data_IF_662213995002
#
_entry.id   IF_662213995002
#
_cell.length_a   1.000
_cell.length_b   1.000
_cell.length_c   1.000
_cell.angle_alpha   90.00
_cell.angle_beta   90.00
_cell.angle_gamma   90.00
#
_symmetry.space_group_name_H-M   'P 1'
#
loop_
_entity.id
_entity.type
_entity.pdbx_description
1 polymer ?
#
# COMPACT_ATOMS: atom_id res chain seq x y z
N UNK A 1 29.06 -29.77 23.54
CA UNK A 1 27.99 -29.95 22.61
C UNK A 1 27.95 -28.84 22.15
N UNK A 2 28.53 -28.36 21.13
CA UNK A 2 27.87 -27.15 20.02
C UNK A 2 26.62 -27.35 19.22
N UNK A 3 25.24 -26.81 19.77
CA UNK A 3 24.26 -26.56 19.17
C UNK A 3 24.32 -25.96 17.69
N UNK A 4 24.11 -26.73 16.77
CA UNK A 4 24.13 -26.36 16.06
C UNK A 4 22.70 -26.27 15.23
N UNK A 5 22.25 -24.90 15.67
CA UNK A 5 21.17 -24.15 15.36
C UNK A 5 20.84 -23.49 13.41
N UNK A 6 20.66 -24.64 12.77
CA UNK A 6 20.03 -24.51 11.69
C UNK A 6 19.38 -23.12 11.62
N UNK A 7 19.75 -22.27 10.89
CA UNK A 7 18.71 -20.94 11.00
C UNK A 7 17.64 -21.35 10.34
N UNK A 8 16.67 -20.90 10.81
CA UNK A 8 15.00 -21.06 10.94
C UNK A 8 14.54 -20.24 9.64
N UNK A 9 14.65 -20.89 8.53
CA UNK A 9 14.02 -20.25 6.85
C UNK A 9 13.24 -19.28 7.23
N UNK A 10 13.56 -18.05 6.91
CA UNK A 10 12.04 -17.16 7.03
C UNK A 10 11.01 -17.74 5.52
N UNK A 11 9.69 -17.67 6.18
CA UNK A 11 8.81 -17.87 5.53
C UNK A 11 8.33 -17.27 4.29
N UNK A 12 7.48 -18.09 3.11
CA UNK A 12 6.93 -17.22 2.34
C UNK A 12 6.60 -16.00 2.16
N UNK A 13 6.75 -15.05 1.51
CA UNK A 13 6.30 -14.01 1.37
C UNK A 13 4.40 -13.77 1.63
N UNK A 14 3.77 -13.30 2.79
CA UNK A 14 2.52 -13.09 2.14
C UNK A 14 1.94 -12.31 1.03
N UNK A 15 2.57 -11.43 0.52
CA UNK A 15 2.19 -11.06 -1.14
C UNK A 15 2.43 -11.86 -2.16
N UNK A 16 2.35 -13.29 -2.02
CA UNK A 16 2.38 -14.32 -2.94
C UNK A 16 3.21 -14.19 -4.15
N UNK A 17 4.66 -13.40 -4.20
CA UNK A 17 5.61 -13.12 -5.27
C UNK A 17 6.69 -14.45 -5.32
N UNK A 18 6.54 -15.77 -4.04
CA UNK A 18 6.71 -16.95 -4.47
C UNK A 18 8.35 -16.49 -3.64
N UNK A 19 8.67 -15.77 -3.28
CA UNK A 19 10.20 -15.11 -2.76
C UNK A 19 9.95 -15.68 -1.24
N UNK A 20 10.89 -15.47 -0.36
CA UNK A 20 10.90 -15.53 1.42
C UNK A 20 10.75 -13.78 1.49
N UNK A 21 9.78 -13.67 3.01
CA UNK A 21 9.65 -12.64 3.32
C UNK A 21 10.75 -11.22 3.82
N UNK A 22 11.88 -12.25 3.92
CA UNK A 22 12.97 -11.40 4.01
C UNK A 22 13.95 -11.10 2.72
N UNK A 23 13.53 -11.86 2.00
CA UNK A 23 14.05 -11.37 0.50
C UNK A 23 13.24 -10.54 -0.20
N UNK A 24 11.91 -10.64 0.13
CA UNK A 24 10.52 -9.72 -0.34
C UNK A 24 10.18 -8.31 0.70
N UNK A 25 9.06 -8.58 0.91
CA UNK A 25 8.65 -7.87 1.39
C UNK A 25 9.08 -7.01 2.93
N UNK A 26 10.22 -8.24 3.45
CA UNK A 26 10.63 -7.76 4.94
C UNK A 26 11.23 -6.96 4.87
N UNK A 27 12.27 -6.49 3.92
CA UNK A 27 12.94 -5.37 3.56
C UNK A 27 12.52 -4.22 3.95
N UNK A 28 10.98 -4.14 2.92
CA UNK A 28 10.80 -2.73 2.74
C UNK A 28 9.86 -2.49 4.04
N UNK A 29 9.57 -3.44 5.15
CA UNK A 29 9.08 -3.48 6.57
C UNK A 29 10.11 -3.02 7.73
N UNK A 30 11.00 -3.68 7.06
CA UNK A 30 12.14 -3.28 7.90
C UNK A 30 12.78 -1.63 7.56
N UNK A 31 12.38 -1.36 7.05
CA UNK A 31 12.57 0.58 6.25
C UNK A 31 13.09 0.77 5.10
N UNK A 32 14.02 0.09 4.34
CA UNK A 32 13.98 -0.08 3.05
C UNK A 32 12.92 0.93 1.92
N UNK A 33 13.47 1.60 1.70
CA UNK A 33 12.22 2.29 0.73
C UNK A 33 11.92 1.25 -0.60
N UNK A 34 10.35 1.18 -0.54
CA UNK A 34 9.99 0.44 -2.04
C UNK A 34 10.60 1.03 -3.27
N UNK A 35 10.75 0.28 -4.41
CA UNK A 35 11.38 0.47 -5.32
C UNK A 35 10.52 1.32 -6.40
N UNK A 36 8.88 0.92 -6.30
CA UNK A 36 7.52 1.02 -6.96
C UNK A 36 6.76 1.04 -6.33
N UNK A 37 5.65 2.03 -6.76
CA UNK A 37 4.54 1.60 -6.02
C UNK A 37 3.66 -0.21 -6.11
N UNK A 38 4.13 -0.61 -7.04
CA UNK A 38 3.99 -1.80 -6.90
C UNK A 38 4.25 -2.77 -5.71
N UNK A 39 5.71 -2.51 -5.53
CA UNK A 39 6.24 -3.35 -4.39
C UNK A 39 5.74 -2.59 -2.78
N UNK A 40 5.56 -1.24 -2.97
CA UNK A 40 4.93 -0.72 -1.55
C UNK A 40 3.18 -1.54 -1.33
N UNK A 41 2.74 -1.68 -2.99
CA UNK A 41 1.18 -1.90 -2.72
C UNK A 41 1.61 -3.87 -2.00
N UNK A 42 2.57 -4.33 -2.56
CA UNK A 42 2.54 -5.94 -1.96
C UNK A 42 3.41 -5.85 -0.61
N UNK A 43 3.86 -4.95 0.09
CA UNK A 43 4.37 -5.05 1.48
C UNK A 43 3.20 -4.26 2.47
N UNK A 44 2.59 -3.47 2.29
CA UNK A 44 1.17 -2.98 2.15
C UNK A 44 0.64 -4.39 2.85
N UNK A 45 0.20 -4.97 1.89
CA UNK A 45 -1.14 -6.43 2.02
C UNK A 45 0.37 -7.19 3.11
N UNK A 46 1.19 -7.75 3.03
CA UNK A 46 1.80 -8.17 4.17
C UNK A 46 1.75 -7.69 5.25
N UNK A 47 1.76 -6.57 5.84
CA UNK A 47 1.57 -5.37 6.77
C UNK A 47 0.51 -6.05 7.24
N UNK A 48 -0.66 -6.14 6.47
CA UNK A 48 -2.19 -6.15 7.06
C UNK A 48 -1.85 -8.27 7.67
N UNK A 49 -1.62 -8.77 6.73
CA UNK A 49 -0.99 -10.22 7.37
C UNK A 49 -0.34 -10.39 8.65
N UNK A 50 0.68 -9.52 8.66
CA UNK A 50 1.69 -9.11 9.85
C UNK A 50 1.13 -8.65 11.33
N UNK A 51 0.36 -7.50 10.43
CA UNK A 51 -0.55 -6.80 11.73
C UNK A 51 0.63 -5.16 12.00
N UNK A 52 1.60 -5.46 11.29
CA UNK A 52 2.32 -3.69 11.05
C UNK A 52 1.60 -2.65 10.78
N UNK A 53 0.71 -2.52 11.82
CA UNK A 53 -0.43 -1.43 11.52
C UNK A 53 0.64 0.07 11.16
N UNK A 54 1.94 0.04 12.18
CA UNK A 54 2.47 1.43 11.52
C UNK A 54 3.44 1.63 10.14
N UNK A 55 3.29 0.14 9.81
CA UNK A 55 4.36 0.58 8.69
C UNK A 55 3.13 1.08 7.61
N UNK A 56 1.59 0.58 7.39
CA UNK A 56 0.88 1.48 7.05
C UNK A 56 0.49 2.56 6.93
N UNK A 57 0.50 2.90 8.10
CA UNK A 57 0.61 4.38 8.51
C UNK A 57 1.28 5.22 7.87
N UNK A 58 2.65 4.51 8.37
CA UNK A 58 4.06 5.37 7.78
C UNK A 58 4.22 5.98 5.98
N UNK A 59 3.68 4.11 5.29
CA UNK A 59 3.42 4.38 4.06
C UNK A 59 2.93 4.93 3.29
N UNK A 60 1.22 5.56 3.78
CA UNK A 60 0.13 6.61 3.55
C UNK A 60 0.96 7.79 3.20
N UNK A 61 0.17 8.31 2.40
CA UNK A 61 0.92 9.84 2.42
C UNK A 61 0.94 11.06 3.16
N UNK A 62 2.07 11.38 3.49
CA UNK A 62 1.75 12.13 5.24
C UNK A 62 0.89 13.10 5.67
N UNK A 63 0.16 13.79 4.64
CA UNK A 63 -1.15 14.46 4.61
C UNK A 63 -2.72 13.75 5.28
N UNK A 64 -2.25 12.70 5.21
CA UNK A 64 -3.19 11.81 5.62
C UNK A 64 -3.08 11.05 7.17
N UNK A 65 -1.94 10.50 7.32
CA UNK A 65 -1.78 9.68 7.84
C UNK A 65 -2.54 10.19 9.34
N UNK A 66 -2.80 11.51 10.29
CA UNK A 66 -3.51 11.77 10.98
C UNK A 66 -4.95 11.43 11.08
N UNK A 67 -6.07 11.23 9.78
CA UNK A 67 -7.11 11.03 9.44
C UNK A 67 -7.42 9.47 9.51
N UNK A 68 -6.20 8.24 9.63
CA UNK A 68 -6.23 7.06 9.59
C UNK A 68 -6.87 6.97 10.89
N UNK A 69 -7.29 5.62 11.11
CA UNK A 69 -7.96 5.04 12.44
C UNK A 69 -7.15 3.84 12.40
N UNK A 70 -6.26 3.78 13.10
CA UNK A 70 -5.26 2.44 13.36
C UNK A 70 -6.03 1.55 14.21
N UNK A 71 -6.88 1.68 15.09
CA UNK A 71 -7.73 0.66 15.98
C UNK A 71 -8.55 0.30 15.18
N UNK A 72 -9.01 0.43 13.80
CA UNK A 72 -10.03 0.13 13.39
C UNK A 72 -9.18 -0.80 12.06
N UNK A 73 -8.44 -0.55 11.58
CA UNK A 73 -7.07 -1.15 10.95
C UNK A 73 -6.51 -2.39 11.29
N UNK A 74 -6.22 -2.29 12.60
CA UNK A 74 -5.39 -3.48 13.88
C UNK A 74 -6.78 -4.60 13.85
N UNK A 75 -8.33 -4.05 14.42
CA UNK A 75 -9.05 -4.80 14.38
C UNK A 75 -9.45 -5.86 13.48
N UNK A 76 -9.37 -5.27 11.66
CA UNK A 76 -9.36 -5.81 10.46
C UNK A 76 -8.33 -6.98 9.88
N UNK A 77 -6.95 -6.60 10.16
CA UNK A 77 -5.80 -7.20 10.56
C UNK A 77 -5.98 -8.39 11.00
N UNK A 78 -6.39 -8.35 12.42
CA UNK A 78 -6.62 -9.79 13.62
C UNK A 78 -7.55 -10.65 13.61
N UNK A 79 -8.71 -9.98 12.95
CA UNK A 79 -10.12 -10.44 12.79
C UNK A 79 -10.19 -11.32 11.41
N UNK A 80 -9.34 -10.90 10.38
CA UNK A 80 -9.20 -11.38 9.09
C UNK A 80 -8.11 -12.45 8.97
N UNK A 81 -8.71 -13.50 8.16
CA UNK A 81 -7.63 -14.57 7.80
C UNK A 81 -7.17 -14.28 6.29
N UNK A 82 -6.27 -13.54 6.09
CA UNK A 82 -5.59 -13.70 4.58
C UNK A 82 -5.48 -14.81 3.51
N UNK A 83 -6.11 -14.50 2.41
CA UNK A 83 -6.73 -15.67 1.56
C UNK A 83 -5.96 -15.37 0.80
N UNK A 84 -5.06 -14.30 0.33
CA UNK A 84 -4.55 -13.75 -0.96
C UNK A 84 -4.08 -12.57 -1.82
N UNK A 85 -3.19 -12.47 -2.23
CA UNK A 85 -3.05 -11.14 -2.94
C UNK A 85 -3.19 -11.63 -4.51
N UNK A 86 -3.76 -10.80 -5.74
CA UNK A 86 -3.31 -10.81 -7.01
C UNK A 86 -3.30 -9.54 -7.59
N UNK A 87 -2.08 -9.48 -8.13
CA UNK A 87 -1.70 -7.95 -8.53
C UNK A 87 -2.16 -8.31 -10.11
N UNK A 88 -2.99 -7.19 -10.57
CA UNK A 88 -3.51 -7.39 -12.16
C UNK A 88 -2.89 -6.97 -12.64
N UNK A 89 -2.35 -5.43 -12.74
CA UNK A 89 -1.71 -4.82 -13.09
C UNK A 89 -1.02 -4.15 -12.37
N UNK A 90 0.27 -3.27 -12.66
CA UNK A 90 1.42 -2.42 -12.24
C UNK A 90 1.38 -1.19 -13.75
N UNK A 91 0.77 0.38 -13.21
CA UNK A 91 1.39 1.42 -14.17
C UNK A 91 2.00 2.31 -13.59
N UNK A 92 3.48 2.01 -13.84
CA UNK A 92 4.47 2.95 -13.56
C UNK A 92 4.39 4.13 -13.54
N UNK A 93 4.68 5.27 -13.33
CA UNK A 93 4.44 6.45 -13.59
C UNK A 93 4.83 6.96 -14.72
N UNK A 94 4.49 7.89 -15.52
CA UNK A 94 4.53 8.16 -17.07
C UNK A 94 5.31 9.56 -16.65
N UNK A 95 6.28 9.89 -18.35
CA UNK A 95 7.06 10.81 -17.92
C UNK A 95 7.10 11.94 -17.64
N UNK A 96 7.79 12.16 -16.32
CA UNK A 96 7.19 13.68 -15.43
C UNK A 96 6.28 13.57 -14.64
N UNK A 97 5.40 12.24 -14.80
CA UNK A 97 4.61 12.41 -13.82
C UNK A 97 5.42 11.55 -12.32
N UNK A 98 4.64 12.33 -11.09
CA UNK A 98 4.67 11.37 -9.81
C UNK A 98 4.19 10.58 -9.43
N UNK A 99 2.99 10.24 -10.17
CA UNK A 99 2.33 9.50 -9.45
C UNK A 99 1.99 8.06 -10.48
N UNK A 100 1.64 7.27 -9.57
CA UNK A 100 1.54 5.33 -10.39
C UNK A 100 0.29 5.24 -10.28
N UNK A 101 -0.29 3.81 -10.84
CA UNK A 101 -1.16 3.26 -10.38
C UNK A 101 -1.09 1.39 -10.40
N UNK A 102 -1.71 0.67 -9.48
CA UNK A 102 -1.69 -0.52 -8.97
C UNK A 102 -3.04 -0.87 -9.14
N UNK A 103 -3.83 -1.92 -9.75
CA UNK A 103 -5.19 -2.99 -9.70
C UNK A 103 -4.43 -4.09 -9.09
N UNK A 104 -5.46 -3.88 -8.41
CA UNK A 104 -5.16 -5.92 -7.13
C UNK A 104 -6.51 -6.18 -6.89
N UNK A 105 -6.35 -7.75 -6.72
CA UNK A 105 -7.45 -8.06 -5.21
C UNK A 105 -6.89 -8.46 -4.50
N UNK A 106 -7.49 -8.48 -3.05
CA UNK A 106 -7.08 -8.75 -2.06
C UNK A 106 -8.35 -9.53 -1.44
N UNK A 107 -8.17 -10.94 -1.08
CA UNK A 107 -9.21 -11.88 -0.50
C UNK A 107 -8.69 -12.53 0.82
N UNK A 108 -9.69 -12.30 1.74
CA UNK A 108 -9.77 -12.66 3.05
C UNK A 108 -11.29 -13.30 3.79
N UNK A 109 -10.90 -14.10 4.60
CA UNK A 109 -12.46 -14.65 5.80
C UNK A 109 -12.05 -14.22 7.14
N UNK A 110 -13.18 -13.03 7.17
CA UNK A 110 -13.82 -13.24 8.86
C UNK A 110 -15.40 -13.98 8.92
N UNK A 111 -15.42 -13.53 10.40
CA UNK A 111 -16.99 -13.94 11.00
C UNK A 111 -18.50 -14.17 9.70
N UNK A 112 -18.13 -13.06 8.58
CA UNK A 112 -19.12 -13.33 8.03
C UNK A 112 -19.39 -13.61 6.36
N UNK A 113 -17.92 -14.01 6.39
CA UNK A 113 -17.75 -15.12 5.17
C UNK A 113 -16.29 -14.77 4.79
N UNK A 114 -16.57 -14.97 3.46
CA UNK A 114 -15.29 -14.47 2.71
C UNK A 114 -15.40 -13.54 1.55
N UNK A 115 -14.39 -12.80 1.78
CA UNK A 115 -14.32 -11.51 0.93
C UNK A 115 -13.33 -10.95 0.01
N UNK A 116 -13.73 -10.48 -1.06
CA UNK A 116 -12.90 -9.77 -1.84
C UNK A 116 -13.11 -8.16 -2.38
N UNK A 117 -12.00 -7.78 -2.28
CA UNK A 117 -11.55 -6.35 -2.42
C UNK A 117 -10.60 -6.25 -3.90
N UNK A 118 -11.59 -5.36 -4.78
CA UNK A 118 -10.80 -5.10 -6.29
C UNK A 118 -10.35 -3.82 -6.36
N UNK A 119 -9.15 -3.02 -6.01
CA UNK A 119 -9.02 -1.22 -6.07
C UNK A 119 -7.91 -1.33 -7.32
N UNK A 120 -8.45 -0.42 -7.73
CA UNK A 120 -6.80 0.47 -8.54
C UNK A 120 -6.84 1.75 -7.84
N UNK A 121 -5.34 1.55 -7.13
CA UNK A 121 -4.71 2.18 -5.89
C UNK A 121 -4.28 3.60 -6.60
N UNK A 122 -4.39 4.67 -6.12
CA UNK A 122 -2.95 6.06 -7.06
C UNK A 122 -2.09 5.74 -5.34
N UNK A 123 -0.67 6.49 -6.14
CA UNK A 123 0.49 6.11 -5.31
C UNK A 123 1.42 7.70 -5.38
N UNK A 124 1.73 8.20 -4.63
CA UNK A 124 2.82 9.15 -5.84
C UNK A 124 4.05 9.02 -4.71
N UNK A 125 4.84 9.63 -5.95
CA UNK A 125 6.49 9.68 -4.84
C UNK A 125 7.00 10.97 -4.11
N UNK A 126 7.34 10.92 -3.36
CA UNK A 126 7.76 12.17 -3.12
C UNK A 126 8.73 11.89 -1.75
N UNK A 127 10.34 12.66 -2.28
CA UNK A 127 11.37 12.86 -1.61
C UNK A 127 12.09 11.26 -2.00
N UNK A 128 12.58 10.68 -2.62
CA UNK A 128 12.62 9.54 -3.34
C UNK A 128 11.56 8.05 -2.61
N UNK A 129 10.83 8.25 -2.03
CA UNK A 129 9.82 7.71 -1.01
C UNK A 129 8.13 7.52 -2.01
N UNK A 130 7.77 6.07 -2.19
CA UNK A 130 6.61 6.21 -2.55
C UNK A 130 5.50 5.98 -1.44
N UNK A 131 4.31 6.82 -1.49
CA UNK A 131 2.96 6.59 -0.60
C UNK A 131 1.90 6.18 -1.05
N UNK A 132 1.10 5.71 -0.38
CA UNK A 132 -0.15 5.34 -1.05
C UNK A 132 -0.83 6.56 -0.74
N UNK A 133 -1.83 6.66 -1.50
CA UNK A 133 -3.02 8.43 -1.65
C UNK A 133 -4.25 6.94 -1.14
N UNK A 134 -4.53 7.39 -0.18
CA UNK A 134 -6.25 6.55 1.15
C UNK A 134 -7.15 7.29 0.09
N UNK A 135 -8.50 6.49 -0.71
CA UNK A 135 -9.71 7.17 -1.53
C UNK A 135 -10.17 7.50 -0.12
N UNK A 136 -10.25 7.00 0.89
CA UNK A 136 -10.87 6.95 2.00
C UNK A 136 -11.20 8.23 3.11
N UNK A 137 -9.70 8.86 2.77
CA UNK A 137 -9.19 10.04 3.58
C UNK A 137 -9.22 11.23 3.34
N UNK A 138 -10.16 12.22 3.85
CA UNK A 138 -10.05 13.53 2.29
C UNK A 138 -8.40 13.96 2.90
N UNK A 139 -8.01 14.54 1.46
CA UNK A 139 -7.39 15.60 1.36
C UNK A 139 -7.29 16.84 1.29
N UNK A 140 -7.61 17.93 2.84
CA UNK A 140 -8.39 19.14 2.47
C UNK A 140 -6.92 19.99 1.71
N UNK A 141 -7.11 20.20 0.21
CA UNK A 141 -6.92 21.54 -0.04
C UNK A 141 -8.09 21.84 -1.18
N UNK A 142 -7.68 23.27 -1.44
CA UNK A 142 -8.55 23.66 -2.43
C UNK A 142 -8.13 22.98 -3.80
N UNK A 143 -8.84 23.24 -4.78
CA UNK A 143 -8.80 23.25 -5.98
C UNK A 143 -7.14 23.43 -6.42
N UNK A 144 -7.07 24.87 -6.37
CA UNK A 144 -5.54 25.78 -6.81
C UNK A 144 -4.62 25.94 -5.82
N UNK A 145 -5.11 25.15 -4.63
CA UNK A 145 -4.22 25.37 -3.68
C UNK A 145 -2.62 24.39 -3.64
N UNK A 146 -1.95 24.65 -3.76
CA UNK A 146 -0.54 23.35 -3.25
C UNK A 146 -1.27 22.43 -3.16
N UNK A 147 -0.48 21.30 -3.70
CA UNK A 147 -1.31 19.46 -3.25
C UNK A 147 0.12 19.18 -1.99
N UNK A 148 -1.17 19.18 -1.24
CA UNK A 148 -0.98 18.38 0.22
C UNK A 148 0.50 17.51 0.08
N UNK A 149 0.74 16.74 -0.68
CA UNK A 149 1.87 15.84 -1.15
C UNK A 149 3.05 16.13 -1.02
N UNK A 150 3.40 17.78 -1.48
CA UNK A 150 4.23 18.77 -1.08
C UNK A 150 4.92 18.81 -3.20
N UNK A 151 4.47 18.59 -3.81
CA UNK A 151 4.80 18.76 -5.03
C UNK A 151 4.91 19.57 -5.49
N UNK A 152 4.05 20.96 -4.79
CA UNK A 152 3.96 22.22 -5.42
C UNK A 152 3.53 22.33 -6.70
N UNK A 153 2.36 21.55 -7.15
CA UNK A 153 1.54 21.42 -8.20
C UNK A 153 0.03 21.94 -7.50
N UNK A 154 -0.29 22.62 -8.37
CA UNK A 154 -2.16 22.76 -7.58
C UNK A 154 -2.65 20.94 -7.38
N UNK A 155 -3.63 21.42 -6.35
CA UNK A 155 -4.20 20.11 -5.97
C UNK A 155 -4.94 19.45 -7.20
N UNK A 156 -5.79 20.22 -7.98
CA UNK A 156 -6.54 19.77 -8.54
C UNK A 156 -5.83 19.25 -10.30
N UNK A 157 -4.42 18.97 -10.25
CA UNK A 157 -3.25 18.59 -11.20
C UNK A 157 -2.74 17.47 -10.66
N UNK A 158 -2.54 17.32 -9.59
CA UNK A 158 -1.65 16.34 -8.97
C UNK A 158 -2.59 15.30 -8.27
N UNK A 159 -2.56 15.34 -6.58
CA UNK A 159 -3.41 14.03 -6.62
C UNK A 159 -4.65 13.63 -6.12
N UNK A 160 -5.62 15.33 -6.75
CA UNK A 160 -6.94 15.36 -7.25
C UNK A 160 -7.05 14.56 -8.37
N UNK A 161 -6.43 14.85 -9.06
CA UNK A 161 -6.52 14.19 -10.23
C UNK A 161 -5.78 12.93 -10.40
N UNK A 162 -5.27 12.02 -10.01
CA UNK A 162 -4.46 11.05 -9.46
C UNK A 162 -5.76 10.13 -8.86
N UNK A 163 -6.41 10.57 -7.66
CA UNK A 163 -7.60 9.80 -7.09
C UNK A 163 -8.77 9.81 -8.19
N UNK A 164 -8.75 10.78 -9.19
CA UNK A 164 -9.88 10.62 -9.74
C UNK A 164 -9.93 9.33 -10.89
N UNK A 165 -8.73 9.70 -11.41
CA UNK A 165 -8.39 8.35 -12.24
C UNK A 165 -8.06 6.86 -12.10
N UNK A 166 -7.65 7.18 -10.79
CA UNK A 166 -7.71 5.50 -9.92
C UNK A 166 -9.16 4.98 -10.10
N UNK A 167 -10.41 6.02 -9.44
CA UNK A 167 -11.77 5.76 -9.60
C UNK A 167 -11.90 5.00 -10.65
N UNK A 168 -11.72 5.95 -12.12
CA UNK A 168 -12.46 5.69 -13.14
C UNK A 168 -12.26 4.01 -13.88
N UNK A 169 -10.72 3.40 -12.97
CA UNK A 169 -9.91 2.80 -13.54
C UNK A 169 -10.99 1.11 -13.29
N UNK A 170 -11.50 1.09 -12.64
CA UNK A 170 -12.21 -0.15 -12.06
C UNK A 170 -13.46 -0.43 -13.12
N UNK A 171 -13.89 0.60 -13.91
CA UNK A 171 -14.87 0.32 -14.77
C UNK A 171 -14.72 -0.63 -16.17
N UNK A 172 -13.63 -0.86 -16.44
CA UNK A 172 -12.81 -1.25 -17.42
C UNK A 172 -12.53 -3.06 -17.37
#
# INVERSE_FOLDING_TARGET
>A
MTGNSTPERSPDCPCGSGARLDECCGQYLAGTPAPSAERLMRSRYSAYVLGDIDYLRQTTLPAQQAGLDAEAMRAWSLQSTWLGLQVERAEPPAERSAHAFATFSARWRDATGEHTHRERSAFVRHAGRWYFIDPTVPLRAGRNDPCPCGSGMKFKKCCADALHQAAQGLDG
#
